data_IF_360216917012
#
_entry.id   IF_360216917012
#
_cell.length_a   1.000
_cell.length_b   1.000
_cell.length_c   1.000
_cell.angle_alpha   90.00
_cell.angle_beta   90.00
_cell.angle_gamma   90.00
#
_symmetry.space_group_name_H-M   'P 1'
#
loop_
_entity.id
_entity.type
_entity.pdbx_description
1 polymer ?
#
# COMPACT_ATOMS: atom_id res chain seq x y z
N UNK A 1 12.51 -15.67 11.56
CA UNK A 1 12.78 -14.40 10.74
C UNK A 1 13.42 -13.52 11.45
N UNK A 2 14.48 -12.87 11.15
CA UNK A 2 15.10 -11.88 11.59
C UNK A 2 13.95 -10.36 11.27
N UNK A 3 13.45 -9.75 12.29
CA UNK A 3 12.05 -8.64 12.16
C UNK A 3 13.30 -7.69 12.10
N UNK A 4 14.61 -7.51 12.66
CA UNK A 4 14.66 -6.34 13.23
C UNK A 4 15.43 -5.17 11.93
N UNK A 5 15.96 -5.78 10.47
CA UNK A 5 16.01 -4.77 9.48
C UNK A 5 15.05 -4.67 8.87
N UNK A 6 15.25 -3.20 8.67
CA UNK A 6 14.30 -2.43 7.71
C UNK A 6 14.29 -2.72 6.67
N UNK A 7 13.15 -3.27 5.04
CA UNK A 7 13.66 -4.12 3.68
C UNK A 7 14.11 -3.12 3.22
N UNK A 8 15.15 -3.26 2.54
CA UNK A 8 15.74 -2.50 1.71
C UNK A 8 14.72 -1.95 0.51
N UNK A 9 13.53 -2.98 0.40
CA UNK A 9 12.28 -1.84 -0.51
C UNK A 9 11.87 -1.08 -0.07
N UNK A 10 11.69 -0.90 0.82
CA UNK A 10 11.06 0.14 2.09
C UNK A 10 11.76 1.71 1.98
N UNK A 11 13.11 1.21 2.27
CA UNK A 11 13.67 2.52 1.68
C UNK A 11 14.50 2.96 0.52
N UNK A 12 14.56 2.33 -0.80
CA UNK A 12 13.86 2.09 -2.13
C UNK A 12 12.58 2.72 -2.23
N UNK A 13 11.55 2.45 -2.57
CA UNK A 13 10.51 2.86 -2.69
C UNK A 13 10.03 4.10 -1.73
N UNK A 14 10.27 4.84 -0.67
CA UNK A 14 10.63 6.03 -0.13
C UNK A 14 11.19 7.29 -0.65
N UNK A 15 12.83 6.64 -1.38
CA UNK A 15 12.97 7.79 -2.05
C UNK A 15 12.37 7.88 -3.76
N UNK A 16 11.81 6.70 -4.11
CA UNK A 16 11.17 6.88 -5.21
C UNK A 16 10.17 8.15 -4.76
N UNK A 17 9.61 7.98 -3.82
CA UNK A 17 8.15 9.51 -3.52
C UNK A 17 9.17 10.47 -3.16
N UNK A 18 9.84 10.42 -2.63
CA UNK A 18 10.93 11.56 -2.28
C UNK A 18 11.66 12.38 -3.79
N UNK A 19 11.98 11.18 -4.95
CA UNK A 19 12.34 12.03 -5.91
C UNK A 19 11.49 12.70 -7.02
N UNK A 20 10.27 12.33 -6.46
CA UNK A 20 9.12 12.70 -7.45
C UNK A 20 7.82 13.80 -6.47
N UNK A 21 8.87 14.34 -5.66
CA UNK A 21 7.87 15.25 -4.88
C UNK A 21 6.63 15.29 -3.85
N UNK A 22 6.62 13.75 -3.97
CA UNK A 22 5.90 12.78 -3.02
C UNK A 22 5.81 12.55 -1.70
N UNK A 23 7.01 13.08 -0.99
CA UNK A 23 7.58 12.46 0.32
C UNK A 23 8.26 13.86 0.68
N UNK A 24 9.20 14.12 1.97
CA UNK A 24 9.37 14.61 2.48
C UNK A 24 11.26 14.50 2.79
N UNK A 25 12.26 15.23 3.09
CA UNK A 25 13.67 14.89 3.48
C UNK A 25 13.56 13.56 4.40
N UNK A 26 13.05 14.10 5.34
CA UNK A 26 13.18 13.60 6.75
C UNK A 26 12.49 12.04 6.24
N UNK A 27 11.92 11.32 5.37
CA UNK A 27 11.25 10.25 5.10
C UNK A 27 12.40 9.34 3.91
N UNK A 28 13.52 10.09 3.51
CA UNK A 28 14.28 9.88 2.23
C UNK A 28 15.66 9.50 2.96
N UNK A 29 16.12 7.77 3.36
CA UNK A 29 16.94 7.38 3.88
C UNK A 29 18.09 7.28 2.99
N UNK A 30 19.69 7.72 3.46
CA UNK A 30 20.96 7.62 2.84
C UNK A 30 21.07 6.10 2.01
N UNK A 31 20.37 5.03 2.61
CA UNK A 31 20.44 3.89 1.88
C UNK A 31 19.57 3.67 0.71
N UNK A 32 18.18 4.30 1.10
CA UNK A 32 17.41 4.85 -0.28
C UNK A 32 17.94 5.25 -1.35
N UNK A 33 18.78 6.34 -0.78
CA UNK A 33 19.22 7.26 -2.16
C UNK A 33 20.34 6.15 -3.29
N UNK A 34 21.37 5.77 -2.02
CA UNK A 34 22.37 4.95 -2.68
C UNK A 34 21.59 3.74 -3.70
N UNK A 35 20.41 2.95 -3.21
CA UNK A 35 19.85 2.09 -4.07
C UNK A 35 19.07 2.63 -5.15
N UNK A 36 18.25 3.48 -5.40
CA UNK A 36 17.91 4.68 -6.13
C UNK A 36 18.64 4.90 -7.16
N UNK A 37 19.86 5.45 -7.01
CA UNK A 37 21.00 5.68 -7.69
C UNK A 37 21.33 4.75 -8.50
N UNK A 38 21.77 3.03 -7.91
CA UNK A 38 22.26 1.99 -8.39
C UNK A 38 21.21 1.69 -9.16
N UNK A 39 19.93 1.46 -8.97
CA UNK A 39 19.08 1.04 -10.19
C UNK A 39 18.86 1.66 -11.05
N UNK A 40 18.68 3.18 -11.33
CA UNK A 40 18.68 3.92 -12.33
C UNK A 40 19.07 3.19 -13.26
N UNK A 41 20.31 2.79 -13.87
CA UNK A 41 20.18 2.49 -15.60
C UNK A 41 19.89 1.47 -15.88
N UNK A 42 19.20 0.24 -14.94
CA UNK A 42 18.51 -0.64 -15.03
C UNK A 42 17.07 -0.29 -15.47
N UNK A 43 16.91 0.80 -14.57
CA UNK A 43 15.26 1.15 -14.92
C UNK A 43 14.99 1.70 -16.23
N UNK A 44 16.36 2.72 -16.35
CA UNK A 44 16.46 3.36 -17.78
C UNK A 44 16.72 2.14 -19.10
N UNK A 45 17.51 1.02 -18.84
CA UNK A 45 17.27 0.29 -20.06
C UNK A 45 16.60 -0.50 -20.43
N UNK A 46 15.67 -1.33 -19.19
CA UNK A 46 14.17 -1.93 -18.58
C UNK A 46 13.15 -0.74 -19.95
N UNK A 47 13.15 0.00 -19.41
CA UNK A 47 11.91 1.34 -20.70
C UNK A 47 12.27 0.95 -21.63
N UNK A 48 13.77 1.60 -21.94
CA UNK A 48 14.40 1.03 -23.55
C UNK A 48 14.30 -0.16 -24.19
N UNK A 49 14.33 -1.11 -23.94
CA UNK A 49 14.36 -2.50 -24.17
C UNK A 49 12.51 -3.16 -24.43
N UNK A 50 11.46 -2.45 -23.68
CA UNK A 50 10.60 -3.13 -23.14
C UNK A 50 9.44 -1.82 -24.02
N UNK A 51 9.19 -0.69 -23.40
CA UNK A 51 8.84 0.07 -23.68
C UNK A 51 7.39 0.14 -22.71
N UNK A 52 7.88 -0.52 -21.78
CA UNK A 52 6.78 -0.55 -20.50
C UNK A 52 7.26 0.52 -19.69
N UNK A 53 6.34 0.75 -18.89
CA UNK A 53 6.72 1.12 -17.19
C UNK A 53 7.82 0.39 -16.47
N UNK A 54 9.25 1.08 -16.34
CA UNK A 54 10.20 0.70 -15.34
C UNK A 54 9.54 0.73 -13.88
N UNK A 55 10.04 0.34 -12.54
CA UNK A 55 10.00 0.04 -11.09
C UNK A 55 9.24 1.50 -10.91
N UNK A 56 10.13 2.53 -11.01
CA UNK A 56 9.93 3.70 -10.64
C UNK A 56 8.23 4.05 -11.07
N UNK A 57 8.18 3.89 -11.96
CA UNK A 57 7.11 4.18 -12.99
C UNK A 57 5.52 3.64 -12.07
N UNK A 58 5.90 2.12 -12.10
CA UNK A 58 4.87 0.81 -11.50
C UNK A 58 4.53 1.50 -10.12
N UNK A 59 5.34 2.38 -8.86
CA UNK A 59 5.35 2.32 -7.82
C UNK A 59 4.79 3.67 -8.16
N UNK A 60 5.15 4.69 -8.72
CA UNK A 60 4.19 5.96 -8.18
C UNK A 60 2.56 5.76 -9.11
N UNK A 61 2.41 4.97 -10.15
CA UNK A 61 1.15 4.46 -10.50
C UNK A 61 0.41 4.31 -9.88
N UNK A 62 0.83 2.89 -8.85
CA UNK A 62 -0.23 2.41 -7.58
C UNK A 62 -0.20 3.85 -6.78
N UNK A 63 0.98 4.52 -6.54
CA UNK A 63 0.82 5.46 -5.50
C UNK A 63 -0.05 6.41 -5.22
N UNK A 64 -0.32 7.00 -6.39
CA UNK A 64 -0.92 8.27 -6.98
C UNK A 64 -2.31 7.72 -7.20
N UNK A 65 -2.49 6.30 -7.63
CA UNK A 65 -4.28 6.05 -8.41
C UNK A 65 -5.10 5.64 -6.63
N UNK A 66 -3.92 5.21 -5.63
CA UNK A 66 -4.58 4.96 -4.60
C UNK A 66 -4.89 5.86 -3.82
N UNK A 67 -3.97 7.41 -3.59
CA UNK A 67 -3.95 8.45 -3.18
C UNK A 67 -5.59 8.90 -3.71
N UNK A 68 -5.44 8.74 -5.39
CA UNK A 68 -7.06 9.32 -5.40
C UNK A 68 -8.12 9.03 -5.63
N UNK A 69 -7.96 7.49 -5.17
CA UNK A 69 -9.29 6.98 -4.79
C UNK A 69 -9.58 6.99 -3.37
N UNK A 70 -8.46 6.80 -2.51
CA UNK A 70 -8.32 7.58 -0.96
C UNK A 70 -8.95 9.20 -0.61
N UNK A 71 -8.61 9.81 -1.35
CA UNK A 71 -8.78 11.32 -1.87
C UNK A 71 -9.95 11.19 -2.03
N UNK A 72 -10.73 10.84 -3.02
CA UNK A 72 -12.29 10.84 -3.42
C UNK A 72 -13.25 10.26 -2.04
N UNK A 73 -12.56 9.01 -1.84
CA UNK A 73 -13.38 8.72 -0.18
C UNK A 73 -13.81 9.46 0.86
N UNK A 74 -12.51 10.26 1.22
CA UNK A 74 -12.21 11.18 2.15
C UNK A 74 -12.80 12.65 1.71
N UNK A 75 -13.24 13.16 0.55
CA UNK A 75 -13.52 14.34 0.04
C UNK A 75 -15.36 13.96 -0.05
N UNK A 76 -15.80 13.15 -0.46
CA UNK A 76 -17.11 12.69 -0.28
C UNK A 76 -17.67 12.56 1.14
N UNK A 77 -17.00 12.31 2.25
CA UNK A 77 -17.57 12.22 3.64
C UNK A 77 -17.96 10.34 3.53
N UNK A 78 -17.07 9.54 2.80
CA UNK A 78 -17.16 8.68 2.74
C UNK A 78 -16.79 7.44 3.79
N UNK A 79 -15.23 8.12 4.50
CA UNK A 79 -14.73 7.94 5.20
C UNK A 79 -13.57 9.26 6.02
N UNK A 80 -13.14 8.98 6.85
CA UNK A 80 -12.43 10.13 8.06
C UNK A 80 -11.58 9.84 8.57
N UNK A 81 -11.27 8.25 8.56
CA UNK A 81 -10.21 7.81 8.90
C UNK A 81 -9.84 6.53 8.25
N UNK A 82 -8.08 6.40 8.54
CA UNK A 82 -7.26 5.70 7.84
C UNK A 82 -6.34 4.78 8.53
N UNK A 83 -6.23 3.14 8.26
CA UNK A 83 -5.05 2.48 8.81
C UNK A 83 -4.40 2.17 7.59
N UNK A 84 -3.03 2.41 7.25
CA UNK A 84 -2.55 2.05 6.58
C UNK A 84 -1.63 1.18 7.07
N UNK A 85 -1.80 -0.22 6.37
CA UNK A 85 -0.86 -1.14 6.89
C UNK A 85 0.15 -1.83 6.46
N UNK A 86 1.24 -1.93 7.07
CA UNK A 86 2.86 -1.76 6.46
C UNK A 86 3.06 -0.67 5.78
N UNK A 87 2.60 0.35 6.55
CA UNK A 87 3.34 1.86 6.10
C UNK A 87 4.72 1.89 5.74
N UNK A 88 5.90 1.44 6.03
CA UNK A 88 7.01 1.51 5.37
C UNK A 88 7.68 2.78 5.73
N UNK A 89 8.02 3.64 4.75
CA UNK A 89 8.08 5.02 4.34
C UNK A 89 7.61 5.52 3.54
N UNK A 90 6.18 5.38 3.63
CA UNK A 90 4.85 5.90 2.85
C UNK A 90 4.62 7.25 3.30
N UNK A 91 4.83 8.46 2.78
CA UNK A 91 4.41 9.47 3.21
C UNK A 91 3.00 9.95 3.49
N UNK A 92 1.88 9.09 2.94
CA UNK A 92 0.75 9.17 3.11
C UNK A 92 0.10 10.11 4.50
N UNK A 93 0.46 9.65 5.44
CA UNK A 93 0.16 10.16 7.18
C UNK A 93 0.00 11.28 6.86
N UNK A 94 1.76 11.79 6.78
CA UNK A 94 2.26 13.37 6.45
C UNK A 94 1.44 14.19 5.63
N UNK A 95 1.18 13.62 4.35
CA UNK A 95 0.77 14.38 3.21
C UNK A 95 -1.03 14.80 3.57
N UNK A 96 -1.45 13.60 3.82
CA UNK A 96 -3.15 13.26 4.17
C UNK A 96 -3.55 14.64 5.37
N UNK A 97 -2.39 14.07 6.33
CA UNK A 97 -3.05 15.18 7.24
C UNK A 97 -3.00 16.86 7.34
N UNK A 98 -1.56 16.95 6.11
CA UNK A 98 -1.35 18.12 5.64
C UNK A 98 -2.45 18.38 4.79
N UNK A 99 -3.27 18.09 4.47
CA UNK A 99 -4.39 18.26 3.38
C UNK A 99 -5.99 18.47 4.40
N UNK A 100 -5.94 17.30 4.94
CA UNK A 100 -7.34 17.68 5.52
C UNK A 100 -7.45 17.62 7.02
N UNK A 101 -6.41 18.06 7.88
CA UNK A 101 -5.86 18.48 8.96
C UNK A 101 -6.88 17.64 10.11
N UNK A 102 -7.56 18.80 11.06
CA UNK A 102 -8.65 18.05 12.02
C UNK A 102 -9.31 16.76 11.76
N UNK A 103 -9.96 17.22 10.21
CA UNK A 103 -11.16 16.32 9.58
C UNK A 103 -10.67 14.56 9.54
N UNK A 104 -9.54 14.43 9.42
CA UNK A 104 -8.72 12.92 9.05
C UNK A 104 -8.29 12.67 10.36
N UNK A 105 -8.68 11.38 10.93
CA UNK A 105 -7.51 10.74 11.28
C UNK A 105 -6.74 9.52 10.95
N UNK A 106 -5.21 9.25 10.97
CA UNK A 106 -4.68 8.71 10.23
C UNK A 106 -3.36 7.91 10.78
N UNK A 107 -3.79 6.37 10.96
CA UNK A 107 -3.11 5.33 11.74
C UNK A 107 -2.07 4.70 10.22
N UNK A 108 -0.49 5.01 10.83
CA UNK A 108 0.31 4.23 9.92
C UNK A 108 0.82 3.16 10.95
N UNK A 109 0.51 2.27 10.48
CA UNK A 109 0.84 1.01 11.30
C UNK A 109 1.92 -0.25 10.97
N UNK A 110 2.94 -0.81 11.69
CA UNK A 110 4.29 -1.67 11.13
C UNK A 110 4.57 -2.69 11.80
N UNK A 111 5.90 -3.41 12.09
CA UNK A 111 6.19 -4.20 12.45
C UNK A 111 7.08 -3.18 13.84
N UNK A 112 7.59 -3.57 14.50
CA UNK A 112 7.83 -2.49 15.67
C UNK A 112 8.65 -1.74 15.57
N UNK A 113 10.02 -2.23 14.81
CA UNK A 113 11.23 -1.75 14.18
C UNK A 113 10.96 -0.48 13.00
N UNK A 114 9.86 -0.61 12.50
CA UNK A 114 9.67 -0.33 11.48
C UNK A 114 9.06 1.05 11.83
N UNK A 115 7.56 0.77 12.30
CA UNK A 115 6.61 1.69 13.46
C UNK A 115 7.83 2.74 14.11
N UNK A 116 8.93 2.30 14.79
CA UNK A 116 9.77 3.03 15.96
C UNK A 116 10.50 3.63 15.39
N UNK A 117 11.26 3.48 13.69
CA UNK A 117 12.01 4.40 12.99
C UNK A 117 11.23 5.74 12.85
N UNK A 118 10.24 5.04 11.83
CA UNK A 118 9.48 5.90 11.26
C UNK A 118 8.92 6.99 11.92
N UNK A 119 8.18 6.72 13.74
CA UNK A 119 7.59 7.65 14.76
C UNK A 119 8.84 8.75 14.84
N UNK A 120 10.01 7.86 15.46
CA UNK A 120 10.81 8.86 15.30
C UNK A 120 11.38 9.94 14.58
N UNK A 121 11.51 9.61 12.89
CA UNK A 121 11.88 10.68 12.15
C UNK A 121 10.82 11.66 12.02
N UNK A 122 9.57 11.23 12.06
CA UNK A 122 8.35 12.39 11.58
C UNK A 122 8.53 13.13 13.08
N UNK A 123 8.39 12.67 14.20
CA UNK A 123 8.34 13.19 15.74
C UNK A 123 9.87 14.57 15.47
N UNK A 124 11.29 14.07 15.04
CA UNK A 124 12.10 14.17 15.51
C UNK A 124 12.38 15.73 14.38
N UNK A 125 11.40 15.10 13.01
CA UNK A 125 11.23 16.60 11.73
C UNK A 125 9.87 17.48 11.89
N UNK A 126 9.50 17.42 13.42
CA UNK A 126 8.15 18.21 13.77
C UNK A 126 7.06 18.07 12.74
N UNK A 127 7.26 17.07 11.87
CA UNK A 127 5.87 16.70 11.08
C UNK A 127 4.95 15.79 11.65
N UNK A 128 4.76 15.10 12.74
CA UNK A 128 3.40 14.79 13.21
C UNK A 128 2.40 16.11 13.81
N UNK A 129 1.29 15.67 13.65
CA UNK A 129 -0.36 16.35 13.74
C UNK A 129 -1.27 16.04 14.36
N UNK A 130 -1.72 16.62 15.11
CA UNK A 130 -2.94 16.08 15.99
C UNK A 130 -4.00 14.91 15.20
N UNK A 131 -4.39 13.92 15.54
CA UNK A 131 -4.70 12.70 14.84
C UNK A 131 -4.25 11.93 14.08
N UNK A 132 -2.16 12.48 13.71
CA UNK A 132 -1.53 11.53 13.10
C UNK A 132 -0.80 10.20 13.87
N UNK A 133 -1.22 8.84 13.58
CA UNK A 133 -0.43 8.32 14.36
C UNK A 133 0.41 7.26 13.61
N UNK A 134 1.55 6.75 14.64
CA UNK A 134 2.76 5.85 13.47
C UNK A 134 2.35 4.65 15.26
N UNK A 135 1.94 3.56 14.57
CA UNK A 135 1.85 2.45 15.68
C UNK A 135 2.16 0.84 15.38
N UNK A 136 2.63 0.17 16.25
CA UNK A 136 3.06 -1.19 15.71
C UNK A 136 1.38 -1.98 15.41
N UNK A 137 1.39 -2.36 14.35
CA UNK A 137 0.56 -3.33 13.89
C UNK A 137 1.22 -4.57 12.73
N UNK A 138 0.40 -5.51 13.34
CA UNK A 138 0.85 -6.83 12.59
C UNK A 138 -0.41 -7.17 11.99
N UNK A 139 -0.26 -7.18 10.66
CA UNK A 139 -2.07 -7.98 9.43
C UNK A 139 -2.26 -9.27 9.94
N UNK A 140 -1.00 -9.99 10.52
CA UNK A 140 -1.21 -11.30 10.66
C UNK A 140 -1.87 -11.96 11.54
N UNK A 141 -1.78 -11.12 13.27
CA UNK A 141 -2.39 -11.49 14.30
C UNK A 141 -3.44 -11.08 14.54
N UNK A 142 -4.31 -12.29 14.72
CA UNK A 142 -6.12 -12.30 14.62
C UNK A 142 -6.45 -11.68 15.47
N UNK A 143 -6.03 -11.29 17.34
CA UNK A 143 -6.13 -10.44 18.38
C UNK A 143 -4.95 -9.85 18.87
N UNK A 144 -5.05 -9.31 19.72
CA UNK A 144 -4.51 -8.66 20.71
C UNK A 144 -3.91 -6.90 20.44
N UNK A 145 -3.52 -6.28 21.19
CA UNK A 145 -3.21 -4.81 21.26
C UNK A 145 -2.30 -4.51 19.64
N UNK A 146 -2.01 -5.60 19.03
CA UNK A 146 -0.92 -5.13 17.61
C UNK A 146 -1.56 -5.93 16.70
N UNK A 147 -2.98 -5.86 16.85
CA UNK A 147 -4.12 -6.38 15.34
C UNK A 147 -4.55 -5.70 14.88
N UNK A 148 -4.86 -5.94 13.59
CA UNK A 148 -6.12 -4.68 13.11
C UNK A 148 -7.34 -4.40 13.84
N UNK A 149 -8.01 -5.22 14.24
CA UNK A 149 -9.36 -4.94 15.14
C UNK A 149 -8.81 -4.53 16.75
N UNK A 150 -7.60 -4.53 17.02
CA UNK A 150 -6.86 -4.13 18.49
C UNK A 150 -6.46 -2.44 17.96
N UNK A 151 -5.77 -2.30 17.18
CA UNK A 151 -5.75 -0.54 16.97
C UNK A 151 -6.77 -0.34 16.34
N UNK A 152 -7.73 -1.02 15.63
CA UNK A 152 -8.77 0.21 15.54
C UNK A 152 -9.53 0.32 16.26
N UNK A 153 -9.76 -0.74 17.70
CA UNK A 153 -10.58 -0.25 18.93
C UNK A 153 -9.94 0.46 20.12
N UNK A 154 -8.94 0.93 19.81
CA UNK A 154 -8.58 1.67 20.34
C UNK A 154 -8.21 3.16 19.70
N UNK A 155 -8.19 3.12 18.82
CA UNK A 155 -7.87 4.48 17.92
C UNK A 155 -8.44 4.96 16.85
N UNK A 156 -9.77 4.43 16.96
CA UNK A 156 -10.55 4.60 15.55
C UNK A 156 -12.19 4.76 16.17
N UNK A 157 -13.06 5.65 15.81
CA UNK A 157 -14.46 5.68 15.96
C UNK A 157 -15.37 4.85 15.51
N UNK A 158 -15.83 4.26 16.28
CA UNK A 158 -16.99 2.69 15.12
C UNK A 158 -17.82 3.22 14.33
N UNK A 159 -18.44 4.71 14.69
CA UNK A 159 -19.49 5.12 14.21
C UNK A 159 -18.93 6.12 12.83
N UNK A 160 -17.74 5.93 12.67
CA UNK A 160 -16.80 7.01 11.44
C UNK A 160 -16.81 5.95 10.14
N UNK A 161 -16.87 5.88 8.73
CA UNK A 161 -16.20 5.70 7.66
C UNK A 161 -14.65 5.64 8.14
N UNK A 162 -14.36 4.31 7.87
CA UNK A 162 -12.55 3.74 7.91
C UNK A 162 -12.48 3.36 6.61
N UNK A 163 -11.06 3.74 6.19
CA UNK A 163 -10.29 3.34 5.05
C UNK A 163 -9.15 2.57 5.35
N UNK A 164 -9.06 1.15 5.39
CA UNK A 164 -7.54 -0.17 5.30
C UNK A 164 -6.61 0.37 4.27
N UNK A 165 -5.67 0.58 3.64
CA UNK A 165 -4.93 0.41 2.77
C UNK A 165 -3.82 -0.33 2.73
N UNK A 166 -3.68 -1.61 1.92
CA UNK A 166 -2.22 -2.05 2.34
C UNK A 166 -1.13 -2.06 0.71
N UNK A 167 -0.33 -0.79 1.00
CA UNK A 167 0.55 -0.86 -0.75
C UNK A 167 1.84 -1.84 -0.60
N UNK A 168 2.06 -2.67 -1.32
CA UNK A 168 3.15 -3.21 -1.54
C UNK A 168 3.11 -4.33 -0.32
N UNK A 169 1.84 -4.72 -0.38
CA UNK A 169 2.03 -6.02 1.48
C UNK A 169 1.91 -7.16 0.54
N UNK A 170 0.48 -7.60 -0.28
CA UNK A 170 0.14 -8.38 -0.50
C UNK A 170 1.07 -9.43 -1.13
N UNK A 171 1.80 -9.36 -2.36
CA UNK A 171 2.23 -9.87 -2.85
C UNK A 171 3.90 -11.04 -2.31
N UNK A 172 3.99 -10.33 -0.67
CA UNK A 172 4.69 -11.15 0.17
C UNK A 172 4.57 -12.22 0.79
N UNK A 173 3.02 -12.77 0.75
CA UNK A 173 2.41 -13.81 1.39
C UNK A 173 1.79 -14.85 0.37
N UNK A 174 1.85 -15.90 0.79
CA UNK A 174 0.96 -17.00 -0.37
C UNK A 174 -0.32 -16.55 0.13
N UNK A 175 -1.04 -17.58 -0.86
CA UNK A 175 -2.53 -16.81 -0.26
C UNK A 175 -3.51 -17.33 0.46
N UNK A 176 -3.11 -18.43 2.08
CA UNK A 176 -3.61 -18.54 3.03
C UNK A 176 -3.56 -17.76 3.73
N UNK A 177 -2.16 -16.80 4.06
CA UNK A 177 -1.78 -15.40 4.50
C UNK A 177 -2.62 -14.26 3.92
N UNK A 178 -2.67 -14.18 2.77
CA UNK A 178 -3.89 -12.94 2.16
C UNK A 178 -5.34 -13.53 2.39
N UNK A 179 -5.57 -14.39 2.66
CA UNK A 179 -7.22 -14.58 2.76
C UNK A 179 -7.20 -14.56 4.25
N UNK A 180 -6.31 -14.45 4.96
CA UNK A 180 -6.12 -14.65 6.30
C UNK A 180 -6.12 -12.95 6.86
N UNK A 181 -5.22 -11.93 5.88
CA UNK A 181 -5.48 -10.60 6.36
C UNK A 181 -6.66 -10.20 5.71
N UNK A 182 -7.41 -10.24 4.44
CA UNK A 182 -8.75 -9.95 3.87
C UNK A 182 -9.97 -10.38 4.88
N UNK A 183 -9.96 -11.30 5.80
CA UNK A 183 -10.81 -11.78 6.72
C UNK A 183 -10.86 -11.16 8.13
N UNK A 184 -9.44 -10.62 8.60
CA UNK A 184 -9.10 -9.58 9.76
C UNK A 184 -9.69 -8.25 9.12
N UNK A 185 -9.24 -7.60 8.13
CA UNK A 185 -9.51 -6.03 7.52
C UNK A 185 -11.38 -5.98 7.44
N UNK A 186 -11.86 -7.51 6.58
CA UNK A 186 -13.12 -7.20 6.47
C UNK A 186 -14.19 -7.28 7.72
N UNK A 187 -13.75 -8.32 8.81
CA UNK A 187 -14.04 -8.74 10.06
C UNK A 187 -13.81 -7.10 10.47
N UNK A 188 -12.86 -6.42 10.76
CA UNK A 188 -12.54 -5.06 11.16
C UNK A 188 -14.10 -3.94 10.82
N UNK A 189 -13.83 -3.75 9.38
CA UNK A 189 -14.76 -3.23 8.64
C UNK A 189 -16.08 -3.04 8.68
N UNK A 190 -16.59 -4.69 9.12
CA UNK A 190 -17.79 -4.75 9.47
C UNK A 190 -18.11 -4.07 10.74
N UNK A 191 -17.41 -4.07 11.86
CA UNK A 191 -17.52 -3.95 13.28
C UNK A 191 -17.43 -1.81 13.44
N UNK A 192 -17.98 -1.28 11.94
CA UNK A 192 -17.90 -0.16 12.06
C UNK A 192 -19.61 0.06 11.53
N UNK A 193 -19.65 1.11 11.77
CA UNK A 193 -21.48 1.44 12.03
C UNK A 193 -21.53 2.36 10.81
N UNK A 194 -20.64 2.96 10.00
CA UNK A 194 -20.57 3.51 8.43
C UNK A 194 -20.00 2.28 7.34
N UNK A 195 -19.32 1.35 7.61
CA UNK A 195 -19.35 0.66 7.05
C UNK A 195 -17.89 1.16 6.82
N UNK A 196 -17.14 0.68 5.36
CA UNK A 196 -15.24 1.47 4.88
C UNK A 196 -15.24 0.65 3.48
N UNK A 197 -13.84 1.06 3.35
CA UNK A 197 -13.36 0.88 2.17
C UNK A 197 -11.93 0.07 2.21
N UNK A 198 -11.55 -1.00 1.46
CA UNK A 198 -10.48 -1.43 1.95
C UNK A 198 -9.49 -1.33 0.50
N UNK A 199 -8.32 -0.58 0.33
CA UNK A 199 -7.53 -0.38 -1.25
C UNK A 199 -6.27 -0.88 -1.37
N UNK A 200 -5.89 -1.65 -2.03
CA UNK A 200 -4.71 -2.44 -2.09
C UNK A 200 -3.99 -2.31 -3.29
N UNK A 201 -2.72 -2.60 -3.67
CA UNK A 201 -2.32 -3.25 -5.07
C UNK A 201 -1.86 -4.80 -5.03
N UNK A 202 -2.18 -5.44 -5.74
CA UNK A 202 -1.26 -6.59 -6.18
C UNK A 202 -0.70 -7.13 -7.02
N UNK A 203 -0.30 -8.09 -7.40
CA UNK A 203 -0.20 -8.70 -9.05
C UNK A 203 -0.54 -10.18 -9.49
N UNK A 204 -1.16 -10.00 -10.41
CA UNK A 204 -1.66 -11.33 -10.90
C UNK A 204 -0.71 -12.06 -11.55
N UNK A 205 -1.25 -13.36 -11.34
CA UNK A 205 -0.06 -14.47 -12.42
C UNK A 205 -0.52 -14.33 -14.17
N UNK A 206 -1.56 -14.04 -14.20
CA UNK A 206 -1.79 -14.20 -15.84
C UNK A 206 -1.38 -12.39 -16.47
N UNK A 207 -0.57 -11.61 -15.21
CA UNK A 207 -0.12 -10.42 -15.76
C UNK A 207 1.07 -10.21 -15.69
N UNK A 208 1.91 -11.40 -15.43
CA UNK A 208 3.51 -11.80 -15.21
C UNK A 208 3.75 -11.91 -16.97
N UNK A 209 4.53 -11.28 -17.46
CA UNK A 209 5.33 -11.70 -18.58
C UNK A 209 6.76 -12.39 -18.67
N UNK A 210 6.14 -13.56 -19.68
CA UNK A 210 6.32 -14.31 -19.52
C UNK A 210 8.27 -13.95 -20.31
N UNK A 211 8.60 -13.17 -20.65
CA UNK A 211 9.69 -12.45 -21.33
C UNK A 211 11.06 -12.66 -20.22
N UNK A 212 12.11 -13.11 -21.09
CA UNK A 212 13.67 -13.45 -19.85
C UNK A 212 13.51 -12.10 -19.21
N UNK A 213 13.62 -10.69 -19.74
CA UNK A 213 14.14 -9.73 -19.41
C UNK A 213 13.07 -9.37 -18.13
N UNK A 214 11.70 -9.56 -17.78
CA UNK A 214 10.66 -9.51 -16.65
C UNK A 214 10.94 -11.07 -15.96
N UNK A 215 11.37 -11.98 -16.15
CA UNK A 215 12.02 -12.42 -15.55
C UNK A 215 13.01 -12.58 -14.63
N UNK A 216 14.45 -12.10 -15.51
CA UNK A 216 15.23 -11.45 -14.73
C UNK A 216 14.91 -10.18 -13.69
N UNK A 217 14.38 -9.08 -14.21
CA UNK A 217 13.86 -8.50 -13.57
C UNK A 217 12.86 -9.11 -12.38
N UNK A 218 12.23 -9.79 -12.13
CA UNK A 218 11.64 -10.34 -10.77
C UNK A 218 12.09 -11.33 -9.78
N UNK A 219 13.79 -12.06 -10.17
CA UNK A 219 14.43 -12.39 -9.62
C UNK A 219 14.95 -11.30 -8.87
N UNK A 220 15.70 -10.66 -9.66
CA UNK A 220 16.74 -9.38 -8.96
C UNK A 220 15.75 -8.93 -8.21
N UNK A 221 14.62 -8.44 -8.06
CA UNK A 221 13.09 -7.63 -7.32
C UNK A 221 13.02 -8.53 -5.92
N UNK A 222 12.99 -10.07 -5.99
CA UNK A 222 13.14 -11.22 -4.92
C UNK A 222 14.12 -11.25 -3.91
N UNK A 223 15.24 -11.00 -4.88
CA UNK A 223 16.40 -11.23 -3.98
C UNK A 223 16.95 -10.17 -3.27
N UNK A 224 16.35 -8.94 -3.87
CA UNK A 224 16.91 -7.39 -3.29
C UNK A 224 15.47 -7.35 -2.10
N UNK A 225 14.34 -7.69 -2.35
CA UNK A 225 13.23 -7.45 -0.68
C UNK A 225 13.01 -8.74 -0.20
N UNK A 226 14.44 -9.48 -0.17
CA UNK A 226 14.34 -10.52 0.92
C UNK A 226 13.38 -11.51 1.39
N UNK A 227 12.82 -11.55 0.41
CA UNK A 227 11.37 -12.67 0.47
C UNK A 227 10.99 -13.23 -0.89
N UNK A 228 10.24 -13.88 -1.13
CA UNK A 228 9.11 -14.35 -2.58
C UNK A 228 8.49 -13.89 -3.02
N UNK A 229 8.64 -12.84 -4.21
CA UNK A 229 7.25 -12.52 -4.35
C UNK A 229 6.22 -13.26 -4.68
N UNK A 230 5.18 -13.46 -4.26
CA UNK A 230 3.70 -14.31 -4.97
C UNK A 230 3.41 -13.83 -5.59
N UNK A 231 2.58 -14.32 -6.32
CA UNK A 231 1.53 -14.66 -7.53
C UNK A 231 0.27 -14.95 -6.54
N UNK A 232 -0.51 -14.62 -5.51
CA UNK A 232 -0.95 -15.77 -5.04
C UNK A 232 -2.66 -16.06 -6.08
N UNK A 233 -2.82 -15.27 -6.79
CA UNK A 233 -4.19 -15.24 -7.99
C UNK A 233 -3.56 -15.04 -8.99
N UNK A 234 -4.52 -16.29 -9.76
CA UNK A 234 -4.32 -16.31 -11.37
C UNK A 234 -4.52 -15.24 -12.07
N UNK A 235 -6.31 -14.54 -12.29
CA UNK A 235 -7.22 -14.16 -12.55
C UNK A 235 -7.77 -12.88 -11.81
N UNK A 236 -8.24 -11.37 -12.29
CA UNK A 236 -9.01 -10.72 -11.15
C UNK A 236 -10.11 -11.14 -11.04
N UNK A 237 -10.32 -12.18 -11.54
CA UNK A 237 -12.11 -12.54 -11.34
C UNK A 237 -11.83 -13.20 -10.19
N UNK A 238 -10.65 -13.86 -10.16
CA UNK A 238 -10.41 -14.82 -8.90
C UNK A 238 -9.58 -14.02 -7.28
N UNK A 239 -9.42 -12.71 -7.93
CA UNK A 239 -9.23 -12.20 -6.60
C UNK A 239 -10.25 -11.56 -6.14
N UNK A 240 -11.23 -11.12 -7.07
CA UNK A 240 -13.07 -10.61 -6.81
C UNK A 240 -13.28 -11.58 -5.88
N UNK A 241 -13.52 -13.00 -6.47
CA UNK A 241 -14.05 -13.71 -5.70
C UNK A 241 -13.70 -13.95 -3.78
N UNK A 242 -11.84 -14.19 -4.17
CA UNK A 242 -11.48 -14.14 -2.83
C UNK A 242 -12.01 -13.32 -2.17
N UNK A 243 -11.89 -11.98 -2.55
CA UNK A 243 -12.31 -10.54 -1.61
C UNK A 243 -13.59 -10.64 -1.26
N UNK A 244 -14.58 -10.79 -1.97
CA UNK A 244 -15.55 -11.46 -1.37
C UNK A 244 -16.23 -12.38 -0.25
N UNK A 245 -15.02 -13.30 -0.65
CA UNK A 245 -15.51 -14.94 -0.02
C UNK A 245 -14.79 -14.40 1.64
N UNK A 246 -13.84 -13.58 1.47
CA UNK A 246 -13.14 -12.58 3.04
C UNK A 246 -13.91 -11.77 3.76
N UNK A 247 -15.32 -11.64 2.97
CA UNK A 247 -16.38 -10.83 3.89
C UNK A 247 -16.76 -9.46 3.49
N UNK A 248 -16.16 -9.50 2.18
CA UNK A 248 -16.03 -7.82 1.33
C UNK A 248 -17.48 -7.93 0.88
N UNK A 249 -18.34 -6.44 1.02
CA UNK A 249 -19.70 -6.93 0.17
C UNK A 249 -19.67 -6.73 -1.78
N UNK A 250 -18.20 -5.72 -1.72
CA UNK A 250 -18.32 -5.35 -2.92
C UNK A 250 -16.78 -5.41 -3.49
N UNK A 251 -15.90 -5.66 -4.32
CA UNK A 251 -14.91 -5.53 -4.74
C UNK A 251 -14.57 -5.52 -6.32
N UNK A 252 -13.95 -4.42 -6.97
CA UNK A 252 -13.15 -3.69 -7.85
C UNK A 252 -11.61 -3.74 -8.15
N UNK A 253 -11.23 -4.49 -9.21
CA UNK A 253 -9.94 -4.11 -9.61
C UNK A 253 -9.82 -3.39 -10.89
N UNK A 254 -8.38 -2.50 -10.58
CA UNK A 254 -8.49 -1.54 -11.93
C UNK A 254 -6.98 -1.62 -12.53
N UNK A 255 -6.80 -1.51 -13.80
CA UNK A 255 -5.09 -1.00 -14.33
C UNK A 255 -5.20 0.07 -14.01
N UNK A 256 -3.47 0.41 -14.23
CA UNK A 256 -3.39 2.15 -14.24
C UNK A 256 -4.03 2.55 -15.43
N UNK A 257 -3.95 2.29 -16.54
CA UNK A 257 -4.20 2.66 -18.04
C UNK A 257 -6.24 2.83 -17.75
N UNK A 258 -6.75 2.45 -17.34
CA UNK A 258 -8.10 2.58 -16.80
C UNK A 258 -8.20 4.03 -15.93
N UNK A 259 -7.25 3.96 -15.16
CA UNK A 259 -7.56 5.65 -14.37
C UNK A 259 -6.50 6.67 -14.98
N UNK A 260 -6.14 6.31 -16.29
CA UNK A 260 -4.82 7.48 -16.95
C UNK A 260 -6.11 8.34 -17.33
N UNK A 261 -6.63 8.33 -17.41
CA UNK A 261 -7.86 9.40 -17.90
C UNK A 261 -7.72 10.19 -16.71
N UNK A 262 -8.17 9.85 -15.20
CA UNK A 262 -8.66 10.41 -13.82
C UNK A 262 -7.08 10.96 -13.09
N UNK A 263 -6.23 10.35 -13.67
CA UNK A 263 -5.02 10.20 -12.53
C UNK A 263 -3.81 10.38 -13.40
N UNK A 264 -3.05 11.89 -13.03
CA UNK A 264 -1.78 12.19 -13.91
C UNK A 264 -0.52 10.92 -13.25
N UNK A 265 -0.65 10.04 -14.23
CA UNK A 265 0.19 8.49 -14.22
C UNK A 265 1.21 8.73 -14.90
N UNK A 266 2.72 8.43 -14.67
CA UNK A 266 3.89 8.27 -15.51
C UNK A 266 3.42 7.28 -16.73
N UNK A 267 3.86 6.93 -18.06
CA UNK A 267 3.67 5.98 -19.25
C UNK A 267 2.09 5.30 -18.86
N UNK A 268 1.18 6.23 -19.53
CA UNK A 268 -0.18 5.33 -19.48
C UNK A 268 -0.69 4.10 -20.46
N UNK A 269 0.81 3.82 -21.57
CA UNK A 269 0.67 2.96 -22.11
C UNK A 269 1.45 2.38 -22.13
N UNK A 270 1.27 0.75 -22.07
CA UNK A 270 2.19 -0.43 -22.04
C UNK A 270 1.46 -1.13 -20.86
N UNK A 271 1.36 -2.60 -20.98
CA UNK A 271 1.15 -3.72 -20.16
C UNK A 271 1.41 -3.18 -18.77
N UNK A 272 0.58 -2.70 -17.97
CA UNK A 272 0.94 -1.99 -15.94
C UNK A 272 0.42 -3.70 -15.87
N UNK A 273 1.43 -3.75 -14.63
CA UNK A 273 1.65 -5.38 -14.57
C UNK A 273 0.92 -5.20 -12.76
N UNK A 274 0.26 -3.95 -12.13
CA UNK A 274 -0.08 -4.30 -10.95
C UNK A 274 -1.36 -3.29 -11.26
N UNK A 275 -2.63 -4.45 -10.64
CA UNK A 275 -4.16 -4.07 -10.10
C UNK A 275 -4.14 -3.43 -8.96
N UNK A 276 -4.78 -2.59 -9.10
CA UNK A 276 -5.29 -1.74 -7.83
C UNK A 276 -6.65 -2.46 -7.31
N UNK A 277 -6.76 -2.45 -6.31
CA UNK A 277 -8.02 -3.07 -5.69
C UNK A 277 -9.05 -2.43 -5.13
N UNK A 278 -10.21 -1.98 -5.19
CA UNK A 278 -11.38 -1.28 -4.19
C UNK A 278 -12.01 -2.15 -3.86
N UNK A 279 -12.48 -2.03 -2.46
CA UNK A 279 -13.57 -3.34 -1.83
C UNK A 279 -14.19 -2.37 -0.99
N UNK A 280 -15.10 -2.89 -0.68
CA UNK A 280 -16.58 -2.18 0.20
C UNK A 280 -16.83 -2.87 1.23
N UNK A 281 -17.13 -2.66 2.44
CA UNK A 281 -17.76 -3.45 3.41
C UNK A 281 -18.82 -2.33 3.63
N UNK A 282 -20.18 -2.26 2.60
CA UNK A 282 -21.27 -1.39 2.53
C UNK A 282 -22.35 -1.83 3.69
N UNK A 283 -22.87 -1.09 4.44
CA UNK A 283 -24.32 -1.15 5.27
C UNK A 283 -25.60 -1.78 4.90
N UNK A 284 -26.27 -3.00 5.11
CA UNK A 284 -27.01 -3.47 4.59
C UNK A 284 -28.23 -2.12 4.62
N UNK A 285 -28.82 -2.09 3.77
CA UNK A 285 -30.06 -1.64 3.24
C UNK A 285 -31.10 -1.64 4.16
#
# INVERSE_FOLDING_TARGET
MDTSRISPTAHYTGTVWHANGLSTDALATDQGRRLHTLLRPFNDLYTALTGGPNLNEMLIQRHLILDHILTRAIASGQVSQVIEIAAGLSPRGWRFKRRFRSSLLYVEGDLPDMAALKRATLEEAGLMRGGHHVVTLNALHDDGPQSVAGVAGRLLDPSKGTAVITEGLINYFPQDAVDGIWRRIAAMLRATEAGGVYLSDMSLNSDVNRSLVAHAFRVALSAFARGSVHTPLETAEDARRAVLAAGFTEAALMTPAQMASEVPIPAPMGATRVRLLRAEVALPR
#
